data_IF_735386936127
#
_entry.id   IF_735386936127
#
_cell.length_a   1.000
_cell.length_b   1.000
_cell.length_c   1.000
_cell.angle_alpha   90.00
_cell.angle_beta   90.00
_cell.angle_gamma   90.00
#
_symmetry.space_group_name_H-M   'P 1'
#
loop_
_entity.id
_entity.type
_entity.pdbx_description
1 polymer ?
#
# COMPACT_ATOMS: atom_id res chain seq x y z
N UNK A 1 18.06 -4.87 -22.74
CA UNK A 1 18.29 -4.62 -21.49
C UNK A 1 18.68 -5.73 -21.20
N UNK A 2 20.32 -5.86 -20.86
CA UNK A 2 20.46 -7.39 -19.66
C UNK A 2 19.65 -7.53 -18.57
N UNK A 3 19.54 -8.98 -18.37
CA UNK A 3 18.63 -9.34 -17.20
C UNK A 3 19.41 -9.23 -15.68
N UNK A 4 19.38 -8.65 -14.66
CA UNK A 4 19.56 -8.87 -14.04
C UNK A 4 19.94 -10.11 -13.80
N UNK A 5 20.79 -11.18 -13.17
CA UNK A 5 20.77 -12.49 -12.70
C UNK A 5 20.73 -12.46 -11.78
N UNK A 6 19.51 -13.66 -11.18
CA UNK A 6 19.17 -13.69 -9.94
C UNK A 6 20.06 -14.96 -9.40
N UNK A 7 21.65 -14.90 -9.93
CA UNK A 7 22.15 -15.85 -8.65
C UNK A 7 22.74 -14.55 -6.94
N UNK A 8 22.15 -14.99 -6.18
CA UNK A 8 21.67 -14.61 -4.93
C UNK A 8 23.36 -13.96 -4.24
N UNK A 9 24.30 -13.86 -5.19
CA UNK A 9 25.81 -13.93 -4.70
C UNK A 9 26.69 -12.55 -5.59
N UNK A 10 26.00 -11.73 -6.30
CA UNK A 10 26.34 -10.65 -7.00
C UNK A 10 26.67 -10.00 -6.40
N UNK A 11 27.59 -9.34 -5.79
CA UNK A 11 28.27 -8.56 -4.75
C UNK A 11 28.37 -6.63 -4.92
N UNK A 12 28.49 -7.13 -6.84
CA UNK A 12 27.87 -5.94 -7.46
C UNK A 12 26.69 -5.87 -7.65
N UNK A 13 26.12 -4.87 -7.14
CA UNK A 13 24.04 -4.09 -7.99
C UNK A 13 24.47 -2.90 -9.10
N UNK A 14 24.11 -3.05 -9.80
CA UNK A 14 23.43 -2.04 -10.68
C UNK A 14 23.68 -0.69 -9.83
N UNK A 15 23.74 0.24 -10.76
CA UNK A 15 23.72 1.67 -10.21
C UNK A 15 22.20 2.32 -10.43
N UNK A 16 21.46 1.67 -11.31
CA UNK A 16 19.96 1.36 -11.75
C UNK A 16 19.36 0.84 -12.42
N UNK A 17 18.23 0.29 -11.82
CA UNK A 17 16.83 -0.42 -12.43
C UNK A 17 15.54 0.12 -13.35
N UNK A 18 14.84 -0.84 -14.53
CA UNK A 18 14.18 0.17 -15.31
C UNK A 18 13.18 -1.37 -15.15
N UNK A 19 11.74 -0.45 -14.93
CA UNK A 19 10.74 -1.43 -15.28
C UNK A 19 9.69 -0.91 -15.90
N UNK A 20 9.37 -1.39 -17.15
CA UNK A 20 8.12 -0.93 -17.74
C UNK A 20 6.75 -1.22 -17.81
N UNK A 21 5.62 -1.05 -17.70
CA UNK A 21 4.25 -1.25 -17.75
C UNK A 21 3.36 0.02 -18.81
N UNK A 22 2.36 -1.35 -19.26
CA UNK A 22 1.42 -0.54 -20.63
C UNK A 22 -0.06 -0.37 -19.89
N UNK A 23 -0.66 0.80 -20.41
CA UNK A 23 -1.88 0.76 -20.04
C UNK A 23 -2.58 0.36 -21.17
N UNK A 24 -3.95 -0.44 -21.05
CA UNK A 24 -4.94 -0.60 -22.07
C UNK A 24 -4.31 0.06 -23.48
N UNK A 25 -5.17 1.46 -23.53
CA UNK A 25 -4.29 2.29 -24.54
C UNK A 25 -3.32 1.88 -24.98
N UNK A 26 -2.00 2.12 -24.22
CA UNK A 26 -1.20 1.64 -24.79
C UNK A 26 -1.02 0.38 -25.72
N UNK A 27 -1.25 -0.47 -25.37
CA UNK A 27 -1.27 -2.31 -25.96
C UNK A 27 -2.15 -1.84 -26.91
N UNK A 28 -3.64 -1.18 -27.03
CA UNK A 28 -4.30 -0.87 -28.47
C UNK A 28 -3.29 -0.08 -29.42
N UNK A 29 -2.32 1.06 -28.85
CA UNK A 29 -1.22 1.73 -29.67
C UNK A 29 -0.71 1.23 -30.16
N UNK A 30 0.18 0.00 -29.50
CA UNK A 30 1.13 -1.08 -30.03
C UNK A 30 0.70 -2.09 -30.99
N UNK A 31 -0.83 -2.20 -31.31
CA UNK A 31 -1.46 -2.46 -32.23
C UNK A 31 -1.69 -4.29 -32.00
N UNK A 32 -1.65 -4.66 -30.68
CA UNK A 32 -2.03 -6.06 -29.94
C UNK A 32 -3.30 -6.51 -31.09
N UNK A 33 -3.75 -7.55 -31.08
CA UNK A 33 -4.50 -8.06 -31.86
C UNK A 33 -5.50 -8.18 -31.05
N UNK A 34 -6.95 -7.67 -31.57
CA UNK A 34 -8.69 -7.42 -31.17
C UNK A 34 -8.60 -8.88 -30.12
N UNK A 35 -8.19 -9.63 -30.57
CA UNK A 35 -8.99 -11.00 -30.06
C UNK A 35 -7.91 -11.13 -28.11
N UNK A 36 -6.65 -10.46 -28.40
CA UNK A 36 -6.02 -10.49 -27.23
C UNK A 36 -6.49 -9.48 -26.60
N UNK A 37 -6.41 -8.15 -27.01
CA UNK A 37 -7.47 -6.65 -26.20
C UNK A 37 -8.29 -7.39 -25.61
N UNK A 38 -9.35 -8.17 -25.87
CA UNK A 38 -10.90 -8.48 -24.98
C UNK A 38 -10.20 -9.40 -24.24
N UNK A 39 -9.52 -9.97 -24.39
CA UNK A 39 -9.29 -11.14 -23.06
C UNK A 39 -8.55 -10.06 -21.88
N UNK A 40 -8.49 -8.97 -21.91
CA UNK A 40 -8.21 -8.42 -20.15
C UNK A 40 -9.20 -7.68 -19.56
N UNK A 41 -9.22 -7.86 -18.10
CA UNK A 41 -10.15 -7.69 -17.63
C UNK A 41 -10.51 -6.44 -17.77
N UNK A 42 -12.17 -5.97 -17.30
CA UNK A 42 -13.11 -5.01 -18.08
C UNK A 42 -12.18 -3.32 -17.11
N UNK A 43 -11.81 -3.96 -15.59
CA UNK A 43 -11.39 -2.84 -15.06
C UNK A 43 -9.89 -2.46 -15.57
N UNK A 44 -9.29 -3.32 -15.96
CA UNK A 44 -7.95 -2.31 -16.40
C UNK A 44 -8.28 -1.93 -17.91
N UNK A 45 -9.62 -2.90 -19.31
CA UNK A 45 -9.22 -1.71 -20.07
C UNK A 45 -10.25 -0.89 -20.10
N UNK A 46 -10.87 -0.25 -18.78
CA UNK A 46 -12.11 0.88 -18.71
C UNK A 46 -11.15 1.80 -18.17
N UNK A 47 -9.26 1.62 -17.52
CA UNK A 47 -8.59 2.70 -17.25
C UNK A 47 -8.95 2.97 -15.71
N UNK A 48 -8.21 3.79 -14.64
CA UNK A 48 -8.36 4.07 -13.26
C UNK A 48 -9.57 5.53 -13.68
N UNK A 49 -9.84 6.36 -14.37
CA UNK A 49 -10.08 7.55 -14.64
C UNK A 49 -11.55 7.18 -14.52
N UNK A 50 -12.37 6.01 -15.43
CA UNK A 50 -13.31 5.53 -15.56
C UNK A 50 -14.12 4.63 -14.52
N UNK A 51 -12.49 4.66 -13.33
CA UNK A 51 -13.47 3.86 -12.24
C UNK A 51 -13.12 4.78 -10.89
N UNK A 52 -13.30 6.22 -11.12
CA UNK A 52 -13.27 7.18 -10.34
C UNK A 52 -14.17 7.00 -9.57
N UNK A 53 -15.58 6.94 -9.68
CA UNK A 53 -16.55 6.74 -8.70
C UNK A 53 -16.38 5.22 -7.72
N UNK A 54 -16.21 4.58 -8.39
CA UNK A 54 -15.92 2.87 -7.37
C UNK A 54 -14.74 3.20 -6.54
N UNK A 55 -13.90 4.17 -6.91
CA UNK A 55 -12.29 4.45 -6.13
C UNK A 55 -12.87 5.05 -4.46
N UNK A 56 -14.07 6.25 -4.90
CA UNK A 56 -14.45 7.30 -4.22
C UNK A 56 -13.17 8.59 -4.59
N UNK A 57 -12.77 8.53 -5.67
CA UNK A 57 -12.49 9.65 -6.53
C UNK A 57 -13.16 10.74 -6.79
N UNK A 58 -13.98 11.56 -5.65
CA UNK A 58 -14.91 12.68 -5.97
C UNK A 58 -14.34 14.09 -5.66
N UNK A 59 -15.27 15.34 -5.50
CA UNK A 59 -14.81 16.26 -4.90
C UNK A 59 -13.29 17.17 -5.34
N UNK A 60 -12.52 17.15 -4.27
CA UNK A 60 -11.09 17.18 -5.03
C UNK A 60 -10.23 16.10 -5.62
N UNK A 61 -10.58 15.21 -5.30
CA UNK A 61 -10.09 13.49 -6.03
C UNK A 61 -10.62 13.67 -7.12
N UNK A 62 -11.41 14.45 -7.72
CA UNK A 62 -11.98 13.70 -9.25
C UNK A 62 -10.92 14.04 -10.20
N UNK A 63 -11.15 13.03 -11.50
CA UNK A 63 -10.10 13.36 -12.04
C UNK A 63 -10.09 14.41 -12.90
N UNK A 64 -10.84 15.46 -12.81
CA UNK A 64 -10.92 17.28 -13.34
C UNK A 64 -10.11 17.93 -12.67
N UNK A 65 -9.11 17.45 -11.13
CA UNK A 65 -8.62 17.91 -10.12
C UNK A 65 -7.77 17.28 -10.17
N UNK A 66 -6.78 16.09 -11.11
CA UNK A 66 -5.97 15.39 -11.34
C UNK A 66 -4.81 16.23 -12.13
N UNK A 67 -3.31 16.03 -12.04
CA UNK A 67 -2.78 16.26 -12.51
C UNK A 67 -2.55 15.76 -14.09
N UNK A 68 -2.13 17.39 -14.97
CA UNK A 68 -2.82 17.47 -16.28
C UNK A 68 -2.23 16.63 -17.23
N UNK A 69 -1.08 15.37 -17.24
CA UNK A 69 -0.89 14.96 -17.48
C UNK A 69 -2.32 13.11 -17.52
N UNK A 70 -2.87 13.18 -16.57
CA UNK A 70 -3.32 12.32 -16.14
C UNK A 70 -5.66 12.67 -16.26
N UNK A 71 -5.42 14.06 -17.16
CA UNK A 71 -6.69 14.44 -17.40
C UNK A 71 -7.14 13.50 -19.07
N UNK A 72 -6.47 13.66 -20.04
CA UNK A 72 -6.24 13.02 -21.10
C UNK A 72 -6.22 11.55 -21.36
N UNK A 73 -6.87 11.00 -22.18
CA UNK A 73 -6.23 9.63 -22.09
C UNK A 73 -4.27 9.67 -22.91
N UNK A 74 -3.96 10.12 -22.89
CA UNK A 74 -2.88 9.88 -23.42
C UNK A 74 -1.29 9.19 -22.61
N UNK A 75 -1.41 8.66 -21.86
CA UNK A 75 -0.52 7.62 -21.39
C UNK A 75 -0.42 6.52 -21.81
N UNK A 76 0.28 5.67 -22.38
CA UNK A 76 0.15 4.74 -22.95
C UNK A 76 1.10 3.35 -22.34
N UNK A 77 2.08 4.04 -21.53
CA UNK A 77 3.08 3.37 -21.21
C UNK A 77 4.08 4.31 -19.68
N UNK A 78 4.55 3.35 -18.62
CA UNK A 78 4.64 3.64 -18.07
C UNK A 78 6.59 3.24 -17.11
N UNK A 79 7.26 4.20 -17.12
CA UNK A 79 8.92 3.62 -16.76
C UNK A 79 9.19 3.98 -15.80
N UNK A 80 9.73 2.90 -15.06
CA UNK A 80 10.51 3.43 -13.61
C UNK A 80 12.15 3.37 -13.92
N UNK A 81 12.43 4.41 -13.48
CA UNK A 81 14.67 4.44 -12.99
C UNK A 81 14.03 4.63 -11.29
N UNK A 82 14.69 3.65 -10.66
CA UNK A 82 15.25 3.17 -9.85
C UNK A 82 16.54 2.96 -9.13
N UNK A 83 17.51 4.10 -8.98
CA UNK A 83 18.47 4.44 -8.53
C UNK A 83 19.19 4.33 -7.30
N UNK A 84 20.33 3.97 -6.87
CA UNK A 84 21.37 3.92 -5.65
C UNK A 84 21.38 5.16 -5.32
N UNK A 85 21.37 6.21 -6.00
CA UNK A 85 21.46 7.41 -5.83
C UNK A 85 21.11 8.27 -6.90
N UNK A 86 21.47 9.81 -7.26
CA UNK A 86 20.59 10.89 -7.88
C UNK A 86 21.33 10.32 -9.44
N UNK A 87 23.08 10.29 -9.03
CA UNK A 87 23.42 10.10 -10.48
C UNK A 87 23.48 8.75 -11.05
N UNK A 88 22.91 7.64 -10.53
CA UNK A 88 22.69 6.64 -11.23
C UNK A 88 21.15 6.92 -12.11
N UNK A 89 20.27 7.79 -11.04
CA UNK A 89 19.32 7.82 -12.01
C UNK A 89 19.41 8.68 -12.62
N UNK A 90 20.44 10.17 -13.11
CA UNK A 90 20.32 10.80 -13.98
C UNK A 90 20.84 10.85 -15.03
N UNK A 91 22.12 9.88 -14.76
CA UNK A 91 22.83 8.95 -15.57
C UNK A 91 21.70 8.10 -17.10
N UNK A 92 20.96 7.38 -16.16
CA UNK A 92 20.09 6.53 -16.87
C UNK A 92 18.61 7.45 -18.12
N UNK A 93 18.38 8.19 -16.74
CA UNK A 93 17.39 9.17 -17.42
C UNK A 93 18.01 9.64 -18.16
N UNK A 94 19.33 9.87 -18.83
CA UNK A 94 20.00 10.59 -19.85
C UNK A 94 19.91 9.39 -20.84
N UNK A 95 20.34 8.26 -21.12
CA UNK A 95 20.36 7.22 -21.50
C UNK A 95 19.16 6.69 -22.02
N UNK A 96 17.90 6.83 -21.31
CA UNK A 96 16.73 6.47 -21.87
C UNK A 96 16.01 7.83 -22.63
N UNK A 97 16.56 9.21 -22.65
CA UNK A 97 16.62 10.33 -23.59
C UNK A 97 16.78 10.57 -24.57
N UNK A 98 18.24 9.72 -24.88
CA UNK A 98 19.16 9.88 -26.09
C UNK A 98 17.78 8.90 -27.03
N UNK A 99 17.65 7.76 -26.13
CA UNK A 99 17.07 6.64 -26.96
C UNK A 99 16.01 6.37 -27.51
N UNK A 100 15.17 7.45 -26.63
CA UNK A 100 13.81 7.95 -27.11
C UNK A 100 13.86 9.02 -28.58
N UNK A 101 15.03 9.86 -28.53
CA UNK A 101 15.26 10.90 -29.73
C UNK A 101 15.45 10.00 -31.22
N UNK A 102 15.59 8.58 -30.88
CA UNK A 102 16.03 7.61 -32.07
C UNK A 102 14.17 7.73 -32.33
N UNK A 103 13.28 7.92 -32.05
CA UNK A 103 12.20 7.07 -31.58
C UNK A 103 10.86 8.15 -31.93
N UNK A 104 10.80 9.00 -33.13
CA UNK A 104 9.77 9.80 -33.40
C UNK A 104 8.08 9.55 -33.10
N UNK A 105 7.85 8.54 -32.80
CA UNK A 105 6.90 8.00 -32.35
C UNK A 105 6.51 8.11 -30.98
N UNK A 106 7.30 8.47 -30.33
CA UNK A 106 7.09 7.92 -28.56
C UNK A 106 7.51 9.65 -27.98
N UNK A 107 6.36 10.11 -27.76
CA UNK A 107 6.78 11.18 -26.77
C UNK A 107 6.67 10.79 -25.18
N UNK A 108 7.44 11.72 -24.80
CA UNK A 108 7.90 12.14 -22.89
C UNK A 108 6.69 13.16 -22.65
N UNK A 109 5.48 12.45 -21.81
CA UNK A 109 4.82 13.29 -21.86
C UNK A 109 5.36 14.07 -20.51
N UNK A 110 5.17 15.47 -19.84
CA UNK A 110 5.02 16.14 -18.82
C UNK A 110 3.70 16.24 -18.38
N UNK A 111 3.71 16.98 -17.03
CA UNK A 111 2.15 17.43 -17.20
C UNK A 111 1.91 17.04 -14.89
N UNK A 112 3.27 16.58 -14.77
CA UNK A 112 3.22 16.05 -12.96
C UNK A 112 3.53 17.25 -12.59
N UNK A 113 2.47 17.54 -11.77
CA UNK A 113 2.28 19.05 -10.39
C UNK A 113 4.18 18.97 -9.73
N UNK A 114 4.96 19.80 -9.49
CA UNK A 114 5.67 19.72 -8.76
C UNK A 114 5.19 20.91 -7.78
N UNK A 115 6.53 21.28 -6.89
CA UNK A 115 6.02 22.08 -5.98
C UNK A 115 6.24 23.87 -6.59
N UNK A 116 5.39 24.64 -5.65
CA UNK A 116 5.16 26.11 -6.51
C UNK A 116 4.91 26.30 -7.47
N UNK A 117 3.56 25.33 -7.63
CA UNK A 117 2.69 25.11 -8.87
C UNK A 117 3.69 24.74 -9.70
N UNK A 118 4.61 24.23 -10.22
CA UNK A 118 5.75 23.94 -11.48
C UNK A 118 5.23 22.52 -12.49
N UNK A 119 5.50 22.70 -13.42
CA UNK A 119 5.13 21.27 -13.62
C UNK A 119 6.39 20.50 -14.28
N UNK A 120 6.16 19.56 -14.35
CA UNK A 120 7.82 18.44 -13.96
C UNK A 120 7.00 17.33 -15.02
N UNK A 121 8.66 17.17 -15.81
CA UNK A 121 8.67 16.18 -16.95
C UNK A 121 8.34 14.57 -16.78
N UNK A 122 8.86 14.22 -15.22
CA UNK A 122 8.46 13.01 -14.82
C UNK A 122 8.51 13.50 -12.96
N UNK A 123 7.57 12.08 -12.61
CA UNK A 123 7.47 12.08 -11.27
C UNK A 123 8.25 11.79 -10.37
N UNK A 124 9.19 12.31 -9.58
CA UNK A 124 10.13 11.63 -8.77
C UNK A 124 9.38 11.05 -7.45
N UNK A 125 9.98 9.93 -6.55
CA UNK A 125 9.85 9.56 -5.61
C UNK A 125 11.26 9.39 -4.48
N UNK A 126 11.51 9.39 -3.25
CA UNK A 126 12.34 9.43 -2.63
C UNK A 126 12.01 8.68 -1.15
N UNK A 127 12.52 8.43 -0.27
CA UNK A 127 12.45 8.82 1.31
C UNK A 127 12.05 10.01 1.86
N UNK A 128 11.49 10.05 2.59
CA UNK A 128 11.48 11.29 3.73
C UNK A 128 12.58 11.90 3.93
N UNK A 129 13.55 12.35 4.42
CA UNK A 129 14.71 13.07 4.47
C UNK A 129 14.67 13.95 6.36
N UNK A 130 15.14 13.35 7.41
CA UNK A 130 15.39 14.01 8.37
C UNK A 130 16.80 14.81 8.60
N UNK A 131 16.86 15.51 8.66
CA UNK A 131 18.53 16.12 8.87
C UNK A 131 19.50 15.88 8.21
N UNK A 132 18.98 15.51 6.92
CA UNK A 132 19.68 14.65 5.52
C UNK A 132 20.03 13.30 6.06
N UNK A 133 19.48 12.51 6.94
CA UNK A 133 18.87 11.09 7.42
C UNK A 133 17.94 10.61 6.33
N UNK A 134 17.89 9.65 5.47
CA UNK A 134 16.34 8.95 5.27
C UNK A 134 16.00 7.93 6.32
N UNK A 135 14.37 8.51 6.30
CA UNK A 135 13.67 7.97 6.81
C UNK A 135 12.83 6.86 6.74
N UNK A 136 12.19 6.02 7.32
CA UNK A 136 11.41 4.69 7.44
C UNK A 136 9.92 5.74 7.03
N UNK A 137 9.71 6.75 6.98
CA UNK A 137 8.10 7.53 7.39
C UNK A 137 7.88 8.08 6.33
N UNK A 138 6.75 8.49 5.94
CA UNK A 138 5.54 9.42 5.02
C UNK A 138 5.22 10.86 5.53
N UNK A 139 4.93 11.52 5.06
CA UNK A 139 4.79 13.00 5.49
C UNK A 139 3.96 12.67 6.68
N UNK A 140 2.90 12.07 7.28
CA UNK A 140 2.58 12.38 8.48
C UNK A 140 3.09 11.72 9.50
N UNK A 141 4.31 11.58 9.47
CA UNK A 141 5.41 10.60 10.50
C UNK A 141 4.90 9.21 11.01
N UNK A 142 4.14 8.34 10.51
CA UNK A 142 4.11 7.21 10.49
C UNK A 142 5.20 6.49 9.51
N UNK A 143 5.95 5.64 10.15
CA UNK A 143 6.65 4.37 9.80
C UNK A 143 6.23 3.66 8.93
N UNK A 144 6.70 3.66 7.15
CA UNK A 144 5.49 2.71 5.99
C UNK A 144 6.92 1.81 6.17
N UNK A 145 5.99 0.67 4.74
CA UNK A 145 7.22 -0.13 4.44
C UNK A 145 7.23 -1.47 4.92
N UNK A 146 6.28 -1.36 6.15
CA UNK A 146 6.66 -2.78 7.57
C UNK A 146 6.06 -3.65 7.18
N UNK A 147 4.44 -3.80 6.11
CA UNK A 147 4.23 -5.17 6.18
C UNK A 147 3.97 -5.45 4.42
N UNK A 148 4.20 -6.44 4.11
CA UNK A 148 4.35 -6.75 2.46
C UNK A 148 4.08 -8.19 2.56
N UNK A 149 3.02 -8.63 1.19
CA UNK A 149 2.80 -9.98 1.40
C UNK A 149 3.99 -11.42 1.54
N UNK A 150 3.57 -12.19 1.78
CA UNK A 150 4.60 -13.29 1.10
C UNK A 150 4.03 -14.70 0.70
N UNK A 151 4.61 -14.79 -0.62
CA UNK A 151 3.72 -15.61 -1.41
C UNK A 151 4.88 -16.91 -2.10
N UNK A 152 3.87 -17.87 -2.17
CA UNK A 152 4.63 -18.93 -3.19
C UNK A 152 5.87 -18.50 -4.31
N UNK A 153 7.15 -18.72 -4.41
CA UNK A 153 8.08 -18.60 -5.46
C UNK A 153 8.48 -16.90 -5.29
N UNK A 154 8.03 -15.86 -4.14
CA UNK A 154 8.95 -14.38 -4.01
C UNK A 154 10.17 -14.35 -4.13
N UNK A 155 11.11 -15.35 -3.55
CA UNK A 155 12.11 -15.39 -3.55
C UNK A 155 12.55 -14.72 -2.00
N UNK A 156 11.55 -14.51 -1.50
CA UNK A 156 12.11 -13.92 -0.06
C UNK A 156 12.46 -14.91 1.15
N UNK A 157 13.59 -14.80 2.17
CA UNK A 157 13.56 -15.76 3.02
C UNK A 157 12.31 -16.52 3.94
N UNK A 158 12.36 -17.24 4.10
CA UNK A 158 11.63 -18.09 4.72
C UNK A 158 11.27 -17.30 6.67
N UNK A 159 12.27 -16.79 6.95
CA UNK A 159 11.98 -16.07 8.24
C UNK A 159 11.08 -14.84 8.18
N UNK A 160 10.76 -14.75 7.11
CA UNK A 160 9.83 -13.18 6.78
C UNK A 160 8.18 -13.50 6.82
N UNK A 161 8.30 -15.06 6.60
CA UNK A 161 6.85 -15.56 6.22
C UNK A 161 5.63 -15.29 7.27
N UNK A 162 6.02 -15.09 8.54
CA UNK A 162 5.10 -14.90 9.86
C UNK A 162 4.68 -14.05 9.99
N UNK A 163 3.29 -13.80 9.95
CA UNK A 163 2.70 -12.35 9.62
C UNK A 163 2.37 -11.52 8.08
N UNK A 164 2.82 -12.17 7.07
CA UNK A 164 3.01 -12.35 5.84
C UNK A 164 2.23 -13.05 4.83
N UNK A 165 1.94 -14.00 4.94
CA UNK A 165 1.25 -15.35 4.46
C UNK A 165 -0.14 -15.08 4.73
N UNK A 166 -0.78 -16.35 4.77
CA UNK A 166 -1.36 -16.48 5.24
C UNK A 166 -1.95 -17.77 6.21
N UNK A 167 -2.58 -17.22 7.46
CA UNK A 167 -2.72 -17.77 8.90
C UNK A 167 -3.75 -19.06 8.82
N UNK A 168 -3.08 -20.46 9.32
CA UNK A 168 -3.86 -21.37 9.08
C UNK A 168 -4.40 -21.30 10.49
N UNK A 169 -5.31 -22.64 10.63
CA UNK A 169 -6.07 -22.88 11.97
C UNK A 169 -5.48 -23.53 12.79
N UNK A 170 -4.01 -23.86 12.81
CA UNK A 170 -3.45 -24.12 13.64
C UNK A 170 -2.41 -23.49 13.99
N UNK A 171 -2.49 -21.98 14.18
CA UNK A 171 -1.59 -20.94 14.16
C UNK A 171 -0.24 -20.46 13.04
N UNK A 172 -0.02 -21.25 12.63
CA UNK A 172 0.88 -21.57 11.66
C UNK A 172 0.76 -20.68 10.50
N UNK A 173 1.78 -19.85 9.95
CA UNK A 173 1.90 -19.67 8.58
C UNK A 173 2.02 -20.18 7.48
N UNK A 174 1.38 -20.23 6.47
CA UNK A 174 1.64 -20.54 4.86
C UNK A 174 1.79 -19.43 3.67
N UNK A 175 2.55 -19.49 2.78
CA UNK A 175 2.61 -18.55 1.87
C UNK A 175 1.55 -18.69 1.08
N UNK A 176 1.07 -17.45 0.49
CA UNK A 176 -0.07 -17.43 -0.10
C UNK A 176 0.24 -17.74 -1.64
N UNK A 177 -0.91 -17.86 -2.16
CA UNK A 177 -0.63 -18.37 -3.54
C UNK A 177 -0.03 -17.74 -4.59
N UNK A 178 0.51 -18.03 -5.56
CA UNK A 178 1.06 -16.75 -6.95
C UNK A 178 0.57 -16.15 -7.50
N UNK A 179 -0.58 -16.85 -7.78
CA UNK A 179 -1.76 -16.32 -9.06
C UNK A 179 -2.30 -15.22 -7.99
N UNK A 180 -2.43 -14.72 -7.13
CA UNK A 180 -2.73 -13.74 -6.33
C UNK A 180 -1.90 -12.39 -6.70
N UNK A 181 -0.62 -12.49 -7.29
CA UNK A 181 0.24 -11.32 -7.41
C UNK A 181 0.89 -11.64 -9.14
N UNK A 182 0.85 -12.64 -9.71
CA UNK A 182 1.24 -13.23 -11.07
C UNK A 182 0.40 -13.84 -11.47
N UNK A 183 -0.02 -13.29 -12.57
CA UNK A 183 -0.48 -14.03 -13.77
C UNK A 183 -0.25 -15.66 -14.42
N UNK A 184 -1.21 -16.58 -14.76
CA UNK A 184 -0.66 -17.76 -15.57
C UNK A 184 -0.30 -18.55 -14.06
N UNK A 185 -0.56 -17.90 -12.99
CA UNK A 185 -0.07 -19.69 -11.64
C UNK A 185 -1.70 -19.22 -10.90
N UNK A 186 -2.30 -20.48 -10.75
CA UNK A 186 -3.41 -20.82 -9.47
C UNK A 186 -3.07 -19.84 -8.09
N UNK A 187 -4.17 -18.87 -8.14
CA UNK A 187 -4.77 -18.04 -6.97
C UNK A 187 -5.69 -19.38 -5.90
N UNK A 188 -5.50 -18.42 -4.30
CA UNK A 188 -5.93 -18.82 -3.39
C UNK A 188 -7.51 -19.62 -3.54
N UNK A 189 -8.33 -19.60 -4.19
CA UNK A 189 -9.20 -20.35 -4.94
C UNK A 189 -9.00 -21.80 -5.81
N UNK A 190 -7.63 -22.17 -6.34
CA UNK A 190 -7.07 -23.04 -7.20
C UNK A 190 -7.83 -22.41 -8.85
N UNK A 191 -7.95 -21.18 -9.27
CA UNK A 191 -8.22 -20.61 -10.33
C UNK A 191 -7.02 -20.25 -11.03
N UNK A 192 -7.17 -19.84 -12.03
CA UNK A 192 -6.33 -18.75 -12.72
C UNK A 192 -6.93 -17.64 -12.95
N UNK A 193 -6.35 -16.41 -12.54
CA UNK A 193 -6.57 -14.97 -12.54
C UNK A 193 -6.93 -14.99 -14.38
N UNK A 194 -8.24 -14.01 -14.51
CA UNK A 194 -8.39 -13.61 -15.83
C UNK A 194 -7.06 -13.16 -16.58
N UNK A 195 -7.06 -13.37 -17.49
CA UNK A 195 -6.10 -12.92 -18.57
C UNK A 195 -6.13 -13.00 -20.13
N UNK A 196 -5.45 -12.24 -20.94
CA UNK A 196 -5.79 -12.71 -22.19
C UNK A 196 -4.72 -13.81 -22.53
N UNK A 197 -5.34 -13.80 -24.17
CA UNK A 197 -4.86 -14.91 -24.64
C UNK A 197 -3.71 -14.19 -26.08
N UNK A 198 -2.73 -15.10 -26.06
CA UNK A 198 -1.96 -16.35 -25.83
C UNK A 198 -1.77 -16.52 -24.09
N UNK A 199 -1.59 -17.29 -23.75
CA UNK A 199 -1.53 -17.78 -22.72
C UNK A 199 0.29 -16.82 -21.84
N UNK A 200 1.58 -17.05 -23.22
CA UNK A 200 2.46 -16.88 -23.18
C UNK A 200 2.40 -14.90 -23.37
N UNK A 201 1.38 -14.08 -23.34
CA UNK A 201 1.75 -12.65 -23.27
C UNK A 201 0.74 -12.09 -21.70
N UNK A 202 0.12 -13.14 -21.35
CA UNK A 202 -0.03 -12.77 -19.86
C UNK A 202 1.04 -13.42 -18.81
N UNK A 203 1.42 -14.58 -18.72
CA UNK A 203 2.50 -15.33 -17.89
C UNK A 203 3.31 -14.90 -17.19
N UNK A 204 3.24 -14.60 -16.10
CA UNK A 204 4.29 -14.24 -15.43
C UNK A 204 4.51 -12.36 -15.47
N UNK A 205 3.11 -12.32 -16.13
CA UNK A 205 3.00 -10.19 -15.73
C UNK A 205 2.32 -10.19 -14.59
N UNK A 206 1.86 -9.26 -14.72
CA UNK A 206 0.97 -8.52 -13.00
C UNK A 206 0.42 -6.92 -13.60
N UNK A 207 -0.95 -6.62 -13.11
CA UNK A 207 -1.10 -5.86 -13.04
C UNK A 207 -0.37 -4.80 -12.01
N UNK A 208 -0.45 -3.39 -11.89
CA UNK A 208 -0.04 -2.72 -11.35
C UNK A 208 -0.68 -1.45 -11.24
N UNK A 209 -1.56 -0.48 -10.08
CA UNK A 209 -2.13 -0.07 -9.44
C UNK A 209 -0.77 1.67 -9.21
N UNK A 210 -1.02 2.73 -9.98
CA UNK A 210 -0.29 3.76 -9.78
C UNK A 210 -1.39 4.82 -9.23
N UNK A 211 -0.80 5.60 -8.42
CA UNK A 211 -2.11 6.59 -7.46
C UNK A 211 -0.89 7.51 -7.37
N UNK A 212 -0.73 8.81 -7.72
CA UNK A 212 -0.22 10.50 -7.18
C UNK A 212 -1.32 10.71 -5.66
N UNK A 213 -0.86 10.45 -4.43
CA UNK A 213 -1.32 10.68 -3.37
C UNK A 213 -0.57 11.75 -3.07
N UNK A 214 -1.62 13.33 -2.92
CA UNK A 214 -1.21 14.27 -2.23
C UNK A 214 -1.65 14.08 -0.59
N UNK A 215 -0.76 14.68 0.20
CA UNK A 215 -0.75 14.57 1.87
C UNK A 215 -0.54 16.33 2.49
N UNK A 216 -2.08 16.30 2.48
CA UNK A 216 -2.44 17.60 3.26
C UNK A 216 -1.81 17.88 5.42
N UNK A 217 -0.92 17.54 4.87
CA UNK A 217 0.12 17.87 6.81
C UNK A 217 -0.02 18.95 7.66
N UNK A 218 -0.75 20.30 6.96
CA UNK A 218 -1.10 21.11 7.97
C UNK A 218 -2.72 20.91 8.10
N UNK A 219 -3.27 20.35 7.79
CA UNK A 219 -5.05 20.10 8.22
C UNK A 219 -4.57 18.56 9.05
N UNK A 220 -3.93 17.49 8.97
CA UNK A 220 -3.48 16.33 9.44
C UNK A 220 -2.93 16.96 11.03
N UNK A 221 -2.14 17.78 11.00
CA UNK A 221 -1.61 18.26 12.45
C UNK A 221 -2.60 18.88 12.88
N UNK A 222 -3.50 19.87 12.49
CA UNK A 222 -4.59 20.70 12.96
C UNK A 222 -5.63 19.93 13.66
N UNK A 223 -6.13 18.86 13.06
CA UNK A 223 -7.10 18.13 13.11
C UNK A 223 -6.73 16.93 14.67
N UNK A 224 -5.51 17.20 14.87
CA UNK A 224 -5.12 16.33 16.10
C UNK A 224 -4.75 16.94 17.16
N UNK A 225 -4.55 18.06 16.86
CA UNK A 225 -4.08 19.33 18.01
C UNK A 225 -5.57 19.70 18.68
N UNK A 226 -6.09 19.37 17.92
CA UNK A 226 -7.92 20.02 18.23
C UNK A 226 -8.66 18.67 18.85
N UNK A 227 -8.35 17.45 18.31
CA UNK A 227 -9.38 16.25 18.71
C UNK A 227 -8.63 15.86 20.42
N UNK A 228 -6.83 16.30 19.94
CA UNK A 228 -6.35 14.93 21.32
C UNK A 228 -6.93 15.64 22.94
N UNK A 229 -7.10 17.05 22.56
CA UNK A 229 -7.72 17.65 24.18
C UNK A 229 -8.97 17.17 24.82
N UNK A 230 -9.80 16.34 23.91
CA UNK A 230 -10.79 15.38 24.61
C UNK A 230 -10.33 14.01 24.50
N UNK A 231 -9.54 13.50 24.01
CA UNK A 231 -9.09 12.11 23.89
C UNK A 231 -8.09 11.98 25.38
N UNK A 232 -8.17 10.99 25.86
CA UNK A 232 -7.81 10.21 26.79
C UNK A 232 -6.19 9.38 26.43
N UNK A 233 -5.39 10.03 26.01
CA UNK A 233 -3.87 9.42 26.22
C UNK A 233 -3.09 10.70 25.18
N UNK A 234 -1.93 10.36 24.68
CA UNK A 234 -1.25 11.34 23.77
C UNK A 234 -1.51 11.52 22.19
N UNK A 235 -1.01 12.34 21.56
CA UNK A 235 -1.45 12.73 20.60
C UNK A 235 -0.85 11.49 19.58
N UNK A 236 -0.24 10.61 19.85
CA UNK A 236 0.70 9.41 19.19
C UNK A 236 0.20 8.61 19.32
N UNK A 237 -0.64 8.18 20.74
CA UNK A 237 -1.94 7.45 20.79
C UNK A 237 -2.76 7.64 19.51
N UNK A 238 -3.75 9.03 19.45
CA UNK A 238 -4.25 9.18 18.82
C UNK A 238 -3.93 8.77 17.17
N UNK A 239 -3.34 9.43 16.88
CA UNK A 239 -2.35 8.73 15.81
C UNK A 239 -2.46 7.19 15.56
N UNK A 240 -1.81 6.59 16.45
CA UNK A 240 -1.41 4.99 16.67
C UNK A 240 -3.31 4.35 15.98
N UNK A 241 -4.39 5.03 17.00
CA UNK A 241 -5.65 4.78 17.07
C UNK A 241 -6.59 4.91 15.54
N UNK A 242 -5.93 5.75 14.75
CA UNK A 242 -6.45 5.83 13.52
C UNK A 242 -5.35 5.00 12.37
N UNK A 243 -4.18 4.93 12.41
CA UNK A 243 -3.30 3.97 11.31
C UNK A 243 -3.59 2.28 12.30
N UNK A 244 -3.34 2.01 13.54
CA UNK A 244 -3.35 1.05 13.83
C UNK A 244 -1.75 0.75 14.42
N UNK A 245 -1.48 1.72 14.00
CA UNK A 245 0.73 1.53 14.72
C UNK A 245 1.04 2.69 15.39
N UNK A 246 2.03 2.88 16.28
CA UNK A 246 2.56 4.31 16.61
C UNK A 246 3.35 4.87 15.50
N UNK A 247 3.09 5.99 15.43
CA UNK A 247 4.06 6.63 14.11
C UNK A 247 5.34 6.26 14.61
N UNK A 248 6.53 6.51 15.35
CA UNK A 248 7.45 6.57 15.97
C UNK A 248 8.37 5.41 15.26
N UNK A 249 7.76 4.55 15.24
CA UNK A 249 8.33 2.98 15.10
C UNK A 249 7.86 2.24 14.46
N UNK A 250 6.47 2.25 14.31
CA UNK A 250 5.40 1.60 13.81
C UNK A 250 5.38 0.29 14.57
N UNK A 251 5.45 0.45 16.14
CA UNK A 251 5.00 -0.99 17.10
C UNK A 251 3.47 -0.82 16.54
N UNK A 252 2.84 -1.87 16.65
CA UNK A 252 0.97 -2.03 16.28
C UNK A 252 0.24 -2.06 17.73
N UNK A 253 -0.32 -1.70 17.73
CA UNK A 253 -1.70 -1.48 19.00
C UNK A 253 -1.98 -2.76 19.26
N UNK A 254 -1.51 -4.02 19.28
CA UNK A 254 -1.91 -5.29 19.66
C UNK A 254 -0.97 -5.60 20.55
N UNK A 255 0.67 -4.66 20.06
CA UNK A 255 0.99 -4.91 21.52
C UNK A 255 1.27 -4.05 22.64
N UNK A 256 1.15 -2.78 22.13
CA UNK A 256 0.67 -1.92 23.06
C UNK A 256 -0.51 -0.71 22.44
N UNK A 257 -1.41 -0.77 23.71
CA UNK A 257 -2.53 -0.31 23.08
C UNK A 257 -2.56 0.61 23.89
N UNK A 258 -2.17 1.61 24.54
CA UNK A 258 -2.21 2.56 25.27
C UNK A 258 -0.60 3.46 25.98
N UNK A 259 -0.50 4.44 26.19
CA UNK A 259 0.97 5.04 25.87
C UNK A 259 1.64 4.46 27.49
N UNK A 260 1.10 3.81 28.61
CA UNK A 260 2.34 3.45 29.72
C UNK A 260 2.25 1.98 29.36
N UNK A 261 1.75 1.02 28.15
CA UNK A 261 2.24 -0.38 27.50
C UNK A 261 3.47 0.28 26.50
N UNK A 262 3.20 0.81 25.70
CA UNK A 262 3.98 1.60 24.81
C UNK A 262 5.37 2.46 25.49
N UNK A 263 5.68 3.10 27.09
CA UNK A 263 6.62 2.92 27.07
C UNK A 263 7.36 1.76 27.83
N UNK A 264 6.43 0.86 28.89
CA UNK A 264 7.09 -0.55 28.28
C UNK A 264 7.87 -1.20 27.52
N UNK A 265 6.78 -1.18 26.14
CA UNK A 265 7.72 -1.55 25.10
C UNK A 265 8.74 -1.04 24.82
N UNK A 266 8.60 0.61 24.52
CA UNK A 266 10.24 1.17 24.10
C UNK A 266 11.34 0.96 25.03
N UNK A 267 11.42 1.39 26.83
CA UNK A 267 11.97 0.72 27.40
C UNK A 267 12.92 -0.59 27.40
N UNK A 268 11.84 -1.31 27.12
CA UNK A 268 12.28 -3.03 26.76
C UNK A 268 13.11 -3.05 25.48
N UNK A 269 12.69 -2.08 24.45
CA UNK A 269 13.28 -2.23 22.93
C UNK A 269 14.76 -1.58 23.53
N UNK A 270 14.72 -0.56 23.90
CA UNK A 270 15.81 0.37 24.01
C UNK A 270 16.99 -0.58 24.65
N UNK A 271 16.46 -1.21 26.10
CA UNK A 271 17.53 -2.34 26.83
C UNK A 271 18.15 -3.23 25.81
N UNK A 272 17.24 -4.09 25.26
CA UNK A 272 17.68 -5.11 24.20
C UNK A 272 18.85 -4.75 23.00
N UNK A 273 18.20 -3.35 22.70
CA UNK A 273 19.09 -2.88 21.75
C UNK A 273 20.74 -2.42 22.35
N UNK A 274 21.05 -1.94 23.44
CA UNK A 274 22.23 -1.74 24.46
C UNK A 274 22.81 -3.11 24.49
N UNK A 275 22.19 -3.79 24.98
CA UNK A 275 22.77 -5.19 25.08
C UNK A 275 23.16 -5.94 24.31
N UNK A 276 22.58 -5.65 23.24
CA UNK A 276 22.91 -5.93 21.38
C UNK A 276 24.13 -5.41 21.14
N UNK A 277 24.43 -4.20 21.51
CA UNK A 277 25.68 -3.32 20.63
C UNK A 277 26.68 -3.93 22.06
N UNK A 278 26.46 -4.26 23.29
CA UNK A 278 27.32 -4.82 24.31
C UNK A 278 27.81 -6.08 24.17
N UNK A 279 27.11 -6.71 22.24
CA UNK A 279 27.66 -8.08 21.99
C UNK A 279 27.52 -9.59 22.80
N UNK A 280 25.61 -8.71 23.65
CA UNK A 280 25.11 -9.95 23.95
C UNK A 280 24.65 -10.85 22.94
N UNK A 281 24.85 -12.11 22.75
CA UNK A 281 23.83 -12.76 21.53
C UNK A 281 22.79 -13.01 22.43
N UNK A 282 22.26 -13.23 23.44
CA UNK A 282 21.16 -13.14 23.68
C UNK A 282 19.95 -12.38 23.63
N UNK A 283 20.05 -11.44 23.87
CA UNK A 283 19.37 -9.74 23.86
C UNK A 283 19.36 -9.67 21.97
N UNK A 284 20.44 -10.00 20.93
CA UNK A 284 20.37 -10.04 20.08
C UNK A 284 19.18 -10.80 19.65
N UNK A 285 19.09 -11.87 19.84
CA UNK A 285 18.02 -12.73 19.71
C UNK A 285 16.84 -12.59 20.22
N UNK A 286 16.90 -11.78 21.37
CA UNK A 286 15.37 -11.35 21.94
C UNK A 286 15.04 -10.11 21.20
N UNK A 287 15.37 -9.21 20.88
CA UNK A 287 15.35 -8.71 19.90
C UNK A 287 14.97 -8.89 18.82
N UNK A 288 14.92 -10.29 18.03
CA UNK A 288 14.69 -10.29 16.94
C UNK A 288 13.52 -11.20 17.05
N UNK A 289 13.48 -11.41 17.97
CA UNK A 289 11.67 -11.98 18.36
C UNK A 289 10.52 -10.97 18.99
N UNK A 290 11.20 -10.04 19.21
CA UNK A 290 10.67 -9.09 19.78
C UNK A 290 9.77 -8.07 18.05
N UNK A 291 10.96 -7.43 17.95
CA UNK A 291 11.05 -7.12 16.01
C UNK A 291 10.08 -7.63 14.89
N UNK A 292 9.62 -9.08 15.23
CA UNK A 292 9.21 -10.02 14.67
C UNK A 292 7.59 -9.95 14.53
N UNK A 293 6.71 -9.18 15.89
CA UNK A 293 5.98 -8.74 16.58
C UNK A 293 5.33 -7.88 15.70
N UNK A 294 6.14 -6.78 15.24
CA UNK A 294 5.60 -5.85 14.13
C UNK A 294 4.72 -6.51 13.46
N UNK A 295 5.04 -7.44 12.75
CA UNK A 295 4.18 -7.87 12.00
C UNK A 295 3.21 -9.66 11.77
N UNK A 296 3.87 -10.31 13.05
CA UNK A 296 3.73 -11.42 13.38
C UNK A 296 2.57 -11.68 14.58
N UNK A 297 0.89 -10.92 14.05
CA UNK A 297 0.09 -10.72 14.88
C UNK A 297 -0.97 -10.95 14.58
N UNK A 298 -2.26 -11.13 14.74
CA UNK A 298 -3.77 -11.64 14.36
C UNK A 298 -4.82 -10.26 15.16
N UNK A 299 -5.91 -10.47 15.02
CA UNK A 299 -7.29 -9.29 16.01
C UNK A 299 -7.98 -10.33 16.50
N UNK A 300 -7.28 -11.64 16.86
CA UNK A 300 -8.20 -12.43 17.50
C UNK A 300 -8.74 -12.35 18.89
N UNK A 301 -7.56 -11.81 19.63
CA UNK A 301 -7.42 -11.75 21.13
C UNK A 301 -7.82 -10.00 20.98
N UNK A 302 -8.80 -9.09 19.85
CA UNK A 302 -9.12 -7.82 20.41
C UNK A 302 -10.28 -7.85 18.96
N UNK A 303 -11.42 -8.74 18.62
CA UNK A 303 -12.19 -9.06 18.22
C UNK A 303 -13.33 -7.13 18.34
N UNK A 304 -13.43 -6.43 19.48
CA UNK A 304 -13.84 -5.62 19.77
C UNK A 304 -13.19 -4.71 19.80
N UNK A 305 -12.00 -4.43 18.97
CA UNK A 305 -11.12 -3.24 18.75
C UNK A 305 -11.34 -2.46 20.06
N UNK A 306 -10.89 -3.11 20.78
CA UNK A 306 -10.67 -2.33 22.16
C UNK A 306 -9.47 -1.85 22.08
N UNK A 307 -8.11 -2.70 21.45
CA UNK A 307 -6.72 -2.11 21.14
C UNK A 307 -6.48 -1.74 20.22
N UNK A 308 -6.86 -2.40 18.59
CA UNK A 308 -6.95 -1.47 17.78
C UNK A 308 -7.75 -1.73 16.81
N UNK A 309 -8.56 0.11 16.84
CA UNK A 309 -9.83 -0.01 16.09
C UNK A 309 -10.08 -0.46 15.17
N UNK A 310 -11.33 -1.06 15.09
CA UNK A 310 -11.75 -1.77 13.93
C UNK A 310 -11.87 -1.01 12.60
N UNK A 311 -11.97 0.90 12.89
CA UNK A 311 -11.86 1.08 11.54
C UNK A 311 -10.40 1.87 11.42
N UNK A 312 -9.11 1.17 12.33
CA UNK A 312 -8.31 1.90 11.74
C UNK A 312 -7.58 1.10 10.34
N UNK A 313 -6.66 2.27 9.88
CA UNK A 313 -6.09 1.53 8.52
C UNK A 313 -5.61 0.60 8.16
N UNK A 314 -4.77 0.44 9.32
CA UNK A 314 -4.00 -1.14 8.72
C UNK A 314 -5.01 -2.23 9.04
N UNK A 315 -5.97 -2.41 10.13
CA UNK A 315 -7.02 -3.13 10.29
C UNK A 315 -8.08 -3.16 8.81
N UNK A 316 -8.32 -2.19 8.24
CA UNK A 316 -9.23 -2.08 7.41
C UNK A 316 -8.76 -2.58 6.21
N UNK A 317 -7.31 -2.16 5.83
CA UNK A 317 -6.71 -2.62 4.25
C UNK A 317 -5.83 -4.22 4.52
N UNK A 318 -5.57 -4.80 5.75
CA UNK A 318 -5.07 -6.28 5.80
C UNK A 318 -5.84 -6.14 7.17
N UNK A 319 -7.27 -7.24 6.85
CA UNK A 319 -8.23 -7.16 8.23
C UNK A 319 -7.76 -8.29 8.76
N UNK A 320 -6.77 -9.43 8.17
CA UNK A 320 -6.11 -10.57 8.98
C UNK A 320 -7.42 -11.63 9.60
N UNK A 321 -8.01 -12.08 10.24
CA UNK A 321 -8.64 -12.95 11.16
C UNK A 321 -9.91 -11.76 11.34
N UNK A 322 -9.95 -10.53 11.07
CA UNK A 322 -10.85 -9.34 11.61
C UNK A 322 -12.35 -9.47 11.20
N UNK A 323 -12.48 -10.50 9.82
CA UNK A 323 -13.33 -10.60 9.29
C UNK A 323 -14.18 -11.79 9.78
N UNK A 324 -13.74 -12.68 9.92
CA UNK A 324 -14.30 -14.18 10.96
C UNK A 324 -14.86 -13.46 12.72
N UNK A 325 -16.43 -13.53 12.03
CA UNK A 325 -17.20 -12.97 13.27
C UNK A 325 -17.89 -14.10 13.58
N UNK A 326 -17.49 -15.47 13.53
CA UNK A 326 -18.47 -16.45 13.94
C UNK A 326 -16.67 -17.49 13.67
N UNK A 327 -16.01 -18.16 14.88
CA UNK A 327 -15.13 -18.95 15.12
C UNK A 327 -15.32 -20.06 14.31
N UNK A 328 -14.74 -20.47 13.25
CA UNK A 328 -15.13 -21.92 12.24
C UNK A 328 -15.69 -21.09 10.77
N UNK A 329 -15.98 -20.47 10.64
CA UNK A 329 -17.14 -19.46 9.80
C UNK A 329 -16.11 -19.90 8.21
N UNK A 330 -14.78 -20.13 7.84
CA UNK A 330 -13.86 -20.35 6.96
C UNK A 330 -13.29 -21.45 7.58
N UNK A 331 -12.30 -21.84 6.10
CA UNK A 331 -11.71 -22.92 6.34
C UNK A 331 -10.23 -22.34 6.77
N UNK A 332 -10.03 -21.16 6.82
CA UNK A 332 -9.15 -20.32 7.67
C UNK A 332 -9.63 -18.70 8.03
N UNK A 333 -9.20 -18.26 9.55
CA UNK A 333 -9.19 -16.99 9.67
C UNK A 333 -9.18 -16.01 8.68
N UNK A 334 -8.26 -15.91 8.04
CA UNK A 334 -8.19 -14.96 7.00
C UNK A 334 -8.77 -15.32 5.68
N UNK A 335 -9.40 -15.98 5.22
CA UNK A 335 -9.81 -16.61 3.95
C UNK A 335 -10.21 -15.24 3.12
N UNK A 336 -11.30 -14.36 3.49
CA UNK A 336 -11.27 -13.04 2.67
C UNK A 336 -10.60 -12.33 2.41
N UNK A 337 -9.62 -12.34 3.46
CA UNK A 337 -8.40 -11.54 2.82
C UNK A 337 -6.94 -11.62 2.01
N UNK A 338 -6.87 -13.25 2.53
CA UNK A 338 -5.71 -13.91 1.60
C UNK A 338 -6.04 -13.73 -0.21
N UNK A 339 -6.90 -13.35 -0.11
CA UNK A 339 -7.40 -13.50 -1.84
C UNK A 339 -7.35 -11.21 -2.22
N UNK A 340 -7.06 -10.99 -1.06
CA UNK A 340 -7.33 -9.23 -1.10
C UNK A 340 -5.55 -8.64 -0.87
N UNK A 341 -5.19 -9.38 -0.86
CA UNK A 341 -3.51 -8.75 -0.22
C UNK A 341 -2.91 -7.96 -1.14
N UNK A 342 -2.36 -6.58 -1.14
CA UNK A 342 -1.46 -5.75 -1.95
C UNK A 342 -0.44 -5.74 -1.78
N UNK A 343 0.89 -6.09 -2.70
CA UNK A 343 2.19 -5.71 -2.80
C UNK A 343 2.16 -4.43 -3.49
N UNK A 344 2.79 -4.08 -1.99
CA UNK A 344 2.62 -2.39 -2.54
C UNK A 344 4.28 -1.65 -2.56
N UNK A 345 4.43 -1.08 -3.33
CA UNK A 345 5.76 -0.57 -3.85
C UNK A 345 6.14 1.25 -4.58
N UNK A 346 5.49 1.55 -3.40
CA UNK A 346 5.02 3.09 -3.52
C UNK A 346 6.29 3.48 -2.65
N UNK A 347 6.36 5.02 -2.99
CA UNK A 347 7.74 5.97 -1.98
C UNK A 347 6.75 7.22 -1.87
N UNK A 348 7.19 7.72 -0.68
CA UNK A 348 7.05 9.27 -0.76
C UNK A 348 7.45 10.30 -1.78
N UNK A 349 6.84 11.23 -2.23
CA UNK A 349 7.51 12.37 -3.20
C UNK A 349 7.45 14.06 -2.27
N UNK A 350 8.45 14.73 -2.40
CA UNK A 350 8.50 15.98 -2.02
C UNK A 350 9.26 16.12 -0.66
N UNK A 351 8.84 17.02 -0.52
CA UNK A 351 9.83 17.38 1.53
C UNK A 351 11.16 17.31 1.29
N UNK A 352 11.93 16.77 0.60
CA UNK A 352 13.04 17.21 1.05
C UNK A 352 14.02 18.76 1.41
N UNK A 353 13.57 19.52 0.27
CA UNK A 353 13.86 21.04 0.57
C UNK A 353 12.60 22.38 0.95
N UNK A 354 11.68 21.81 1.38
CA UNK A 354 10.47 22.73 0.90
C UNK A 354 9.96 22.37 2.28
N UNK A 355 9.47 23.26 3.30
CA UNK A 355 8.12 23.38 4.21
C UNK A 355 6.82 22.77 3.62
N UNK A 356 6.59 21.70 4.52
CA UNK A 356 5.37 20.79 4.17
C UNK A 356 4.68 21.42 4.90
N UNK A 357 3.67 21.50 3.61
CA UNK A 357 2.33 22.33 3.89
C UNK A 357 1.01 22.33 3.09
N UNK A 358 0.09 21.98 3.20
CA UNK A 358 -1.00 21.59 2.37
C UNK A 358 -0.79 22.17 1.22
N UNK A 359 -0.31 23.71 0.83
CA UNK A 359 -0.03 24.00 -0.46
C UNK A 359 1.32 23.93 -0.66
N UNK A 360 2.40 22.90 0.03
CA UNK A 360 3.46 22.43 -0.59
C UNK A 360 2.59 21.11 -1.48
N UNK A 361 3.80 20.41 -2.07
CA UNK A 361 3.76 19.50 -3.13
C UNK A 361 4.49 18.16 -2.44
N UNK A 362 3.68 17.58 -1.66
CA UNK A 362 4.39 16.22 -0.79
C UNK A 362 3.34 15.14 -0.99
N UNK A 363 3.68 14.01 -0.75
CA UNK A 363 2.62 12.94 -0.57
C UNK A 363 3.58 11.25 -0.61
N UNK A 364 2.53 10.70 -1.41
CA UNK A 364 2.84 9.35 -1.74
C UNK A 364 2.26 8.73 -2.67
N UNK A 365 3.94 8.33 -4.11
CA UNK A 365 3.70 7.48 -4.94
C UNK A 365 3.18 6.29 -4.77
N UNK A 366 1.55 5.95 -4.60
CA UNK A 366 1.41 4.74 -4.53
C UNK A 366 1.53 3.97 -5.61
N UNK A 367 1.95 2.52 -5.38
CA UNK A 367 2.20 1.87 -6.07
C UNK A 367 1.74 0.22 -5.64
N UNK A 368 0.71 -0.54 -6.20
CA UNK A 368 0.28 -1.57 -5.84
C UNK A 368 0.19 -2.93 -6.77
N UNK A 369 0.71 -3.97 -7.00
CA UNK A 369 1.00 -5.24 -7.71
C UNK A 369 -0.33 -6.11 -6.95
N UNK A 370 -0.38 -6.99 -8.48
CA UNK A 370 -1.55 -7.74 -7.94
C UNK A 370 -1.85 -8.53 -9.32
N UNK A 371 -2.92 -9.20 -9.31
CA UNK A 371 -3.31 -10.37 -10.43
C UNK A 371 -4.54 -10.07 -10.81
N UNK A 372 -5.24 -9.02 -9.90
CA UNK A 372 -6.75 -8.60 -10.27
C UNK A 372 -6.81 -7.12 -9.79
N UNK A 373 -6.89 -6.14 -10.16
CA UNK A 373 -6.63 -4.77 -9.77
C UNK A 373 -8.59 -4.84 -8.97
N UNK A 374 -9.45 -5.55 -9.63
CA UNK A 374 -10.85 -5.62 -9.06
C UNK A 374 -11.28 -6.19 -7.71
N UNK A 375 -10.63 -7.30 -7.50
CA UNK A 375 -10.49 -7.99 -6.48
C UNK A 375 -9.22 -7.04 -5.67
N UNK A 376 -8.57 -7.10 -5.92
CA UNK A 376 -7.29 -6.69 -4.76
C UNK A 376 -7.68 -5.09 -4.59
N UNK A 377 -7.21 -4.29 -5.26
CA UNK A 377 -7.28 -3.09 -4.94
C UNK A 377 -8.61 -1.88 -4.99
N UNK A 378 -9.51 -2.42 -6.27
CA UNK A 378 -10.86 -1.60 -6.22
C UNK A 378 -11.75 -2.13 -4.85
N UNK A 379 -11.53 -3.29 -4.23
CA UNK A 379 -12.11 -4.07 -3.70
C UNK A 379 -11.68 -3.69 -2.07
N UNK A 380 -10.28 -3.27 -2.02
CA UNK A 380 -9.93 -2.83 -0.86
C UNK A 380 -10.75 -1.26 -0.55
N UNK A 381 -9.95 -0.28 -1.76
CA UNK A 381 -10.26 1.04 -1.97
C UNK A 381 -12.11 1.39 -1.82
N UNK A 382 -12.52 0.55 -2.32
CA UNK A 382 -14.10 0.67 -1.93
C UNK A 382 -14.55 0.12 -1.01
N UNK A 383 -14.79 -1.34 -1.01
CA UNK A 383 -15.24 -2.08 0.01
C UNK A 383 -14.46 -1.73 1.65
N UNK A 384 -13.34 -1.19 1.84
CA UNK A 384 -12.53 -1.56 2.73
C UNK A 384 -12.38 -0.16 3.49
N UNK A 385 -11.69 0.62 2.47
CA UNK A 385 -11.54 2.02 2.84
C UNK A 385 -12.62 3.11 2.97
N UNK A 386 -13.65 2.98 2.17
CA UNK A 386 -14.66 4.05 1.21
C UNK A 386 -15.68 3.77 2.16
N UNK A 387 -15.95 2.36 2.21
CA UNK A 387 -17.25 1.70 2.83
C UNK A 387 -16.57 0.98 4.26
N UNK A 388 -17.46 0.43 5.01
CA UNK A 388 -17.26 -0.20 6.62
C UNK A 388 -18.32 -1.21 7.00
N UNK A 389 -19.58 -1.81 6.11
CA UNK A 389 -20.60 -2.46 6.51
C UNK A 389 -19.27 -4.41 6.91
N UNK A 390 -18.65 -4.58 5.91
CA UNK A 390 -18.20 -5.97 6.62
C UNK A 390 -17.56 -5.71 7.60
N UNK A 391 -17.22 -4.55 8.58
CA UNK A 391 -16.69 -4.34 9.49
C UNK A 391 -17.88 -3.70 10.89
N UNK A 392 -18.75 -3.67 10.36
CA UNK A 392 -20.24 -3.30 11.30
C UNK A 392 -20.32 -1.91 11.41
N UNK A 393 -19.20 -0.91 11.24
CA UNK A 393 -18.83 0.14 10.93
C UNK A 393 -20.45 1.05 10.27
N UNK A 394 -20.83 0.65 8.89
CA UNK A 394 -21.58 1.38 8.52
C UNK A 394 -21.00 2.01 7.63
N UNK A 395 -21.37 3.50 7.30
CA UNK A 395 -20.56 4.38 6.30
C UNK A 395 -19.83 5.02 6.66
N UNK A 396 -18.85 4.13 8.25
CA UNK A 396 -17.55 5.21 8.29
C UNK A 396 -16.35 4.91 7.59
N UNK A 397 -15.59 5.70 6.79
CA UNK A 397 -14.29 5.58 5.85
C UNK A 397 -13.43 5.46 6.91
N UNK A 398 -12.59 5.23 5.96
CA UNK A 398 -10.62 4.79 6.91
C UNK A 398 -10.08 6.15 7.30
N UNK A 399 -9.79 6.33 8.36
CA UNK A 399 -9.07 7.60 9.43
C UNK A 399 -8.16 8.27 8.48
N UNK A 400 -7.24 7.61 7.41
CA UNK A 400 -6.63 8.46 7.05
C UNK A 400 -6.63 8.60 5.40
N UNK A 401 -7.11 7.58 4.97
CA UNK A 401 -7.39 7.47 3.24
C UNK A 401 -8.51 7.77 2.80
N UNK A 402 -9.86 7.13 3.21
CA UNK A 402 -10.76 7.58 3.36
C UNK A 402 -11.43 8.69 2.71
N UNK A 403 -12.45 8.93 1.30
CA UNK A 403 -12.80 10.05 1.14
C UNK A 403 -13.87 11.13 1.95
N UNK A 404 -13.09 11.44 2.97
CA UNK A 404 -14.08 12.45 3.87
C UNK A 404 -14.68 14.16 3.54
N UNK A 405 -14.83 14.46 3.52
CA UNK A 405 -15.35 15.72 2.97
C UNK A 405 -15.62 16.65 4.49
N UNK A 406 -15.14 16.32 5.92
CA UNK A 406 -15.22 17.48 6.93
C UNK A 406 -16.35 17.74 7.84
N UNK A 407 -17.52 16.88 7.19
CA UNK A 407 -18.89 16.50 7.58
C UNK A 407 -19.18 15.85 9.35
N UNK A 408 -19.91 16.17 9.70
CA UNK A 408 -20.23 15.76 11.27
C UNK A 408 -20.51 14.03 11.37
N UNK A 409 -20.70 13.58 10.12
CA UNK A 409 -20.79 12.50 9.90
C UNK A 409 -19.82 11.36 9.20
N UNK A 410 -18.74 12.24 8.96
CA UNK A 410 -17.29 11.65 8.54
C UNK A 410 -16.75 11.89 10.28
N UNK A 411 -16.29 10.39 10.93
CA UNK A 411 -15.58 9.70 11.46
C UNK A 411 -14.96 8.76 11.35
N UNK A 412 -14.44 8.51 12.88
CA UNK A 412 -13.32 7.70 13.03
C UNK A 412 -13.73 7.32 14.42
N UNK A 413 -14.09 6.03 14.69
CA UNK A 413 -15.13 5.53 16.45
C UNK A 413 -13.89 4.71 17.13
N UNK A 414 -12.93 5.23 17.87
CA UNK A 414 -12.33 4.36 19.03
C UNK A 414 -12.86 3.75 20.14
N UNK A 415 -12.85 2.72 19.83
CA UNK A 415 -13.72 1.80 20.96
C UNK A 415 -13.34 1.56 22.16
N UNK A 416 -14.28 1.83 23.33
CA UNK A 416 -13.86 1.68 24.55
C UNK A 416 -13.25 0.31 25.33
N UNK A 417 -12.48 0.66 26.05
CA UNK A 417 -11.73 -0.60 26.64
C UNK A 417 -12.54 -1.32 26.78
N UNK A 418 -12.50 -2.33 26.97
CA UNK A 418 -13.16 -3.65 28.09
C UNK A 418 -12.05 -4.18 28.89
N UNK A 419 -12.67 -4.23 30.35
CA UNK A 419 -11.88 -4.85 30.92
C UNK A 419 -12.45 -6.34 31.52
N UNK A 420 -11.44 -7.15 31.32
CA UNK A 420 -11.92 -8.46 31.87
C UNK A 420 -12.38 -9.36 30.32
N UNK A 421 -11.48 -10.29 30.40
CA UNK A 421 -11.97 -11.83 29.28
C UNK A 421 -14.32 -11.84 29.19
N UNK A 422 -14.85 -11.38 28.27
CA UNK A 422 -16.13 -11.57 28.84
C UNK A 422 -15.93 -13.20 28.99
N UNK A 423 -16.36 -13.88 29.62
CA UNK A 423 -17.20 -15.34 30.15
C UNK A 423 -18.54 -15.31 29.00
N UNK A 424 -18.86 -16.34 28.00
CA UNK A 424 -19.93 -16.45 27.80
C UNK A 424 -21.09 -16.22 28.50
N UNK A 425 -21.87 -15.22 27.82
CA UNK A 425 -23.06 -14.67 28.07
C UNK A 425 -22.82 -13.17 28.86
N UNK A 426 -22.03 -12.95 28.87
CA UNK A 426 -21.39 -11.71 29.74
C UNK A 426 -20.93 -10.42 29.41
N UNK A 427 -21.59 -9.66 28.40
CA UNK A 427 -21.34 -8.38 27.90
C UNK A 427 -20.79 -7.49 29.28
N UNK A 428 -19.39 -7.33 29.48
CA UNK A 428 -18.87 -6.63 30.17
C UNK A 428 -19.05 -5.34 30.05
N UNK A 429 -19.31 -4.45 30.74
CA UNK A 429 -19.60 -2.85 30.69
C UNK A 429 -18.13 -2.49 30.46
N UNK A 430 -18.17 -1.62 29.23
CA UNK A 430 -17.61 -0.79 29.09
C UNK A 430 -16.85 0.05 30.11
N UNK A 431 -15.50 0.41 30.65
CA UNK A 431 -15.45 1.51 31.58
C UNK A 431 -15.05 2.94 31.27
N UNK A 432 -15.68 3.38 30.10
CA UNK A 432 -15.51 4.39 29.44
C UNK A 432 -16.32 4.13 27.90
N UNK A 433 -17.21 5.33 28.07
CA UNK A 433 -17.65 5.69 25.86
C UNK A 433 -16.66 5.30 25.14
N UNK A 434 -16.74 5.11 23.96
CA UNK A 434 -16.57 5.10 22.86
C UNK A 434 -15.55 6.84 22.73
N UNK A 435 -14.64 7.30 21.94
CA UNK A 435 -14.35 8.27 21.46
C UNK A 435 -14.60 8.61 19.93
N UNK A 436 -15.24 10.07 19.78
CA UNK A 436 -15.82 9.86 18.15
C UNK A 436 -14.36 10.62 17.84
N UNK A 437 -13.78 11.10 16.46
CA UNK A 437 -13.01 11.43 15.71
C UNK A 437 -14.08 12.25 15.09
N UNK A 438 -15.15 13.01 15.06
CA UNK A 438 -16.13 14.00 14.26
C UNK A 438 -15.42 14.59 13.24
N UNK A 439 -16.18 15.19 12.71
CA UNK A 439 -15.87 15.86 11.64
C UNK A 439 -14.40 16.34 10.52
N UNK A 440 -14.15 14.59 10.14
CA UNK A 440 -12.95 14.55 9.66
C UNK A 440 -12.58 15.09 7.93
N UNK A 441 -11.45 15.93 7.89
CA UNK A 441 -11.43 16.66 6.80
C UNK A 441 -10.88 15.66 5.81
N UNK A 442 -10.30 15.29 4.40
CA UNK A 442 -9.91 15.12 3.66
C UNK A 442 -8.19 14.64 3.54
N UNK A 443 -7.45 13.95 4.44
CA UNK A 443 -5.97 14.40 4.78
C UNK A 443 -5.17 13.92 3.02
N UNK A 444 -5.92 13.38 2.40
CA UNK A 444 -5.23 12.70 1.15
C UNK A 444 -5.84 13.01 -0.08
N UNK A 445 -5.22 13.73 -1.15
CA UNK A 445 -6.13 14.02 -2.25
C UNK A 445 -5.59 13.32 -3.25
N UNK A 446 -6.04 12.70 -4.27
CA UNK A 446 -5.71 11.95 -5.45
C UNK A 446 -5.60 12.79 -6.40
N UNK A 447 -3.98 12.86 -6.63
CA UNK A 447 -3.68 14.08 -8.07
C UNK A 447 -3.48 13.12 -9.40
N UNK A 448 -4.19 11.68 -9.00
CA UNK A 448 -4.09 11.14 -10.36
C UNK A 448 -3.69 10.21 -10.77
N UNK A 449 -3.37 9.15 -11.31
CA UNK A 449 -2.69 7.47 -11.65
C UNK A 449 -3.37 6.85 -12.73
N UNK A 450 -3.00 5.46 -13.08
CA UNK A 450 -4.01 4.84 -14.21
C UNK A 450 -3.13 3.35 -13.76
N UNK A 451 -3.99 2.29 -14.24
CA UNK A 451 -3.87 0.83 -14.31
C UNK A 451 -2.53 0.36 -15.29
N UNK A 452 -1.57 -0.26 -15.13
CA UNK A 452 -0.53 -0.74 -15.85
C UNK A 452 -0.42 -2.48 -15.73
N UNK A 453 -0.42 -2.92 -17.26
CA UNK A 453 -0.15 -4.48 -17.06
C UNK A 453 1.39 -4.56 -17.25
N UNK A 454 2.48 -4.76 -16.36
CA UNK A 454 3.52 -5.00 -16.32
C UNK A 454 3.71 -6.67 -16.81
N UNK A 455 4.23 -6.65 -18.21
CA UNK A 455 4.25 -7.58 -18.83
C UNK A 455 5.43 -8.69 -17.80
N UNK A 456 5.68 -9.98 -18.51
CA UNK A 456 6.68 -10.78 -18.45
C UNK A 456 8.21 -10.55 -19.67
N UNK A 457 9.23 -10.81 -19.62
CA UNK A 457 10.43 -10.12 -20.25
C UNK A 457 9.94 -11.19 -21.82
N UNK A 458 9.21 -12.49 -21.71
CA UNK A 458 8.81 -13.53 -22.38
C UNK A 458 7.78 -12.36 -23.37
N UNK A 459 6.85 -11.82 -22.78
CA UNK A 459 5.42 -10.98 -23.43
C UNK A 459 6.18 -9.76 -24.07
N UNK A 460 7.16 -8.97 -23.25
CA UNK A 460 7.91 -7.88 -23.98
C UNK A 460 8.34 -7.96 -24.99
N UNK A 461 9.46 -8.74 -25.43
CA UNK A 461 9.63 -9.93 -26.69
C UNK A 461 8.75 -9.94 -27.81
N UNK A 462 7.31 -10.63 -27.31
CA UNK A 462 6.50 -11.09 -28.27
C UNK A 462 5.73 -9.65 -28.91
N UNK A 463 5.67 -8.78 -27.97
CA UNK A 463 5.16 -7.34 -28.07
C UNK A 463 6.13 -6.64 -29.13
N UNK A 464 7.45 -6.63 -28.82
CA UNK A 464 8.07 -6.16 -29.54
C UNK A 464 8.48 -6.84 -30.87
N UNK A 465 8.64 -8.08 -30.96
CA UNK A 465 9.25 -8.69 -32.36
C UNK A 465 7.75 -9.19 -33.21
N UNK A 466 6.36 -8.22 -32.62
CA UNK A 466 5.28 -8.45 -33.56
C UNK A 466 4.49 -10.41 -33.48
N UNK A 467 4.82 -11.25 -32.41
CA UNK A 467 4.82 -12.47 -32.63
C UNK A 467 3.64 -12.87 -31.72
N UNK A 468 2.75 -11.83 -31.46
CA UNK A 468 1.48 -12.20 -31.29
C UNK A 468 0.32 -12.58 -32.01
N UNK A 469 -0.22 -14.12 -32.51
CA UNK A 469 -0.97 -14.60 -33.15
C UNK A 469 -2.45 -14.16 -33.29
N UNK A 470 -2.46 -13.40 -34.37
CA UNK A 470 -4.15 -12.52 -34.40
C UNK A 470 -5.41 -13.67 -34.44
N UNK A 471 -5.10 -15.37 -34.32
CA UNK A 471 -5.73 -16.10 -34.96
C UNK A 471 -6.61 -16.59 -33.68
#
# INVERSE_FOLDING_TARGET
AEVWPVKNDSSVKPNSTTNIGFTYAGLAALKLPERSLKGFPVDFTMGMKARAHILGDTGSNSPEHWDSIWQDDKVHAWLSINGRDDDGISQRYSELKALLSDYPGIELLSGHRGPNDSILEYQDASAVFENGQATGKEHFGFTDGIGNPYFEGSGAHRSRLPGRGKLMRDGTWQPLAAGEFVLGHPDEAREYPPAPEPKLLSRNGTFMVYRKLHENVDTFAHYLDTHVKGFDGSKDLLMAKMSGRWPDNGAPLTLAATDDEKIVLDARMADLIQRTNDGEECAKGQLKQLRSQWIDFDYDNDKSGSKCPIGAHIRRTNTRGSLEHEKGAFDRPGALVDRRRLMRRGLPYGGIDEAMSDSGEQGIIFMSIGASIERQFEFVQQQWVNYSNDFKLGNDKDPLIGNHDGNLLDKHIIQAAQHGQPSEGQHGQPSKPPFFCTEMPRFVETRGGDYFFIPSITALRMIAEDMIDPS
#
